data_IF_581383043124
#
_entry.id   IF_581383043124
#
_cell.length_a   1.000
_cell.length_b   1.000
_cell.length_c   1.000
_cell.angle_alpha   90.00
_cell.angle_beta   90.00
_cell.angle_gamma   90.00
#
_symmetry.space_group_name_H-M   'P 1'
#
loop_
_entity.id
_entity.type
_entity.pdbx_description
1 polymer ?
#
# COMPACT_ATOMS: atom_id res chain seq x y z
N UNK A 1 29.24 9.78 -18.64
CA UNK A 1 27.69 9.60 -19.68
C UNK A 1 27.33 8.25 -18.80
N UNK A 2 28.07 7.48 -17.55
CA UNK A 2 28.05 6.14 -16.95
C UNK A 2 27.09 6.28 -15.90
N UNK A 3 26.22 7.12 -15.25
CA UNK A 3 26.13 6.78 -14.09
C UNK A 3 24.10 6.01 -14.18
N UNK A 4 23.46 6.80 -15.13
CA UNK A 4 22.53 6.41 -15.42
C UNK A 4 21.92 4.79 -15.59
N UNK A 5 23.15 4.48 -16.71
CA UNK A 5 23.27 2.56 -16.87
C UNK A 5 23.03 2.24 -15.48
N UNK A 6 24.48 2.22 -14.71
CA UNK A 6 24.13 1.71 -13.56
C UNK A 6 23.01 1.41 -12.69
N UNK A 7 22.39 2.60 -12.58
CA UNK A 7 20.83 3.02 -11.99
C UNK A 7 20.00 1.99 -12.59
N UNK A 8 20.20 1.74 -14.07
CA UNK A 8 19.06 0.81 -14.71
C UNK A 8 19.01 -0.48 -14.68
N UNK A 9 20.74 -0.86 -14.27
CA UNK A 9 20.88 -1.88 -14.24
C UNK A 9 21.12 -2.57 -13.03
N UNK A 10 20.76 -1.54 -12.02
CA UNK A 10 19.99 -2.04 -10.43
C UNK A 10 18.95 -2.24 -10.17
N UNK A 11 18.00 -1.22 -11.01
CA UNK A 11 16.30 -1.54 -11.51
C UNK A 11 15.49 -2.75 -12.27
N UNK A 12 16.85 -3.53 -12.97
CA UNK A 12 16.44 -4.49 -13.26
C UNK A 12 16.94 -5.75 -12.19
N UNK A 13 17.81 -5.32 -11.49
CA UNK A 13 18.20 -6.57 -10.23
C UNK A 13 17.12 -6.47 -9.06
N UNK A 14 16.05 -5.73 -9.46
CA UNK A 14 14.76 -5.21 -7.61
C UNK A 14 15.35 -4.89 -6.98
N UNK A 15 16.92 -4.26 -7.25
CA UNK A 15 17.00 -3.07 -5.84
C UNK A 15 16.79 -2.36 -6.09
N UNK A 16 15.15 -1.93 -5.40
CA UNK A 16 14.81 0.09 -5.51
C UNK A 16 15.54 0.23 -4.12
N UNK A 17 16.33 -0.12 -3.33
CA UNK A 17 16.81 0.78 -2.91
C UNK A 17 18.31 1.59 -2.47
N UNK A 18 18.67 0.24 -3.52
CA UNK A 18 20.30 0.73 -3.99
C UNK A 18 20.20 1.61 -5.47
N UNK A 19 19.48 1.65 -6.32
CA UNK A 19 18.97 2.41 -7.31
C UNK A 19 18.13 4.00 -6.62
N UNK A 20 18.09 4.05 -5.27
CA UNK A 20 17.31 4.95 -4.94
C UNK A 20 18.26 5.68 -4.59
N UNK A 21 19.41 5.28 -3.44
CA UNK A 21 20.17 5.76 -3.61
C UNK A 21 21.18 6.48 -4.58
N UNK A 22 21.66 5.82 -5.31
CA UNK A 22 22.41 6.03 -6.82
C UNK A 22 21.84 7.38 -6.92
N UNK A 23 20.30 7.02 -7.26
CA UNK A 23 19.61 8.37 -8.12
C UNK A 23 19.85 9.73 -7.29
N UNK A 24 19.33 9.72 -5.44
CA UNK A 24 19.76 10.83 -4.79
C UNK A 24 21.71 10.99 -5.38
N UNK A 25 22.44 10.58 -5.11
CA UNK A 25 23.81 10.77 -5.58
C UNK A 25 24.15 11.53 -6.49
N UNK A 26 23.40 11.11 -8.09
CA UNK A 26 23.71 11.25 -9.01
C UNK A 26 22.74 13.04 -9.12
N UNK A 27 21.57 13.11 -8.23
CA UNK A 27 20.93 14.66 -8.41
C UNK A 27 21.40 15.69 -7.45
N UNK A 28 22.08 15.18 -6.04
CA UNK A 28 23.24 16.00 -5.91
C UNK A 28 24.49 16.62 -6.30
N UNK A 29 24.67 16.01 -7.31
CA UNK A 29 25.58 16.12 -8.11
C UNK A 29 25.80 17.72 -8.91
N UNK A 30 26.84 18.65 -9.29
CA UNK A 30 26.40 19.94 -10.19
C UNK A 30 25.94 19.23 -11.44
N UNK A 31 26.05 18.12 -12.50
CA UNK A 31 25.88 17.53 -13.19
C UNK A 31 24.92 17.02 -13.15
N UNK A 32 24.39 16.39 -12.20
CA UNK A 32 22.89 15.72 -12.25
C UNK A 32 22.04 16.58 -11.99
N UNK A 33 21.78 17.46 -10.97
CA UNK A 33 20.88 18.81 -10.95
C UNK A 33 20.57 19.42 -12.38
N UNK A 34 21.12 19.14 -13.64
CA UNK A 34 20.28 20.19 -14.49
C UNK A 34 20.13 18.62 -15.66
N UNK A 35 20.23 17.40 -14.76
CA UNK A 35 19.74 15.93 -15.73
C UNK A 35 18.37 15.98 -15.25
N UNK A 36 17.76 15.90 -16.18
CA UNK A 36 16.11 16.00 -15.82
C UNK A 36 15.53 14.43 -15.91
N UNK A 37 16.50 14.19 -16.51
CA UNK A 37 15.97 12.35 -16.52
C UNK A 37 16.43 11.43 -14.75
N UNK A 38 17.54 12.01 -14.15
CA UNK A 38 18.08 11.55 -13.20
C UNK A 38 16.40 11.79 -12.14
N UNK A 39 16.20 13.32 -12.38
CA UNK A 39 15.01 13.79 -11.62
C UNK A 39 14.08 12.95 -11.59
N UNK A 40 13.17 12.37 -12.62
CA UNK A 40 12.20 11.83 -13.71
C UNK A 40 12.14 10.53 -12.67
N UNK A 41 13.25 9.75 -12.96
CA UNK A 41 13.26 8.61 -12.34
C UNK A 41 13.09 8.76 -10.45
N UNK A 42 13.94 9.39 -9.87
CA UNK A 42 14.33 9.63 -8.84
C UNK A 42 12.56 10.12 -7.94
N UNK A 43 11.65 10.87 -8.93
CA UNK A 43 10.74 10.78 -8.57
C UNK A 43 9.44 9.53 -8.61
N UNK A 44 9.72 8.23 -9.49
CA UNK A 44 8.94 7.47 -9.35
C UNK A 44 9.59 6.45 -8.70
N UNK A 45 10.61 6.35 -7.72
CA UNK A 45 11.29 5.74 -6.54
C UNK A 45 10.91 6.15 -5.25
N UNK A 46 10.45 7.81 -5.08
CA UNK A 46 10.38 7.97 -3.95
C UNK A 46 8.08 7.68 -3.38
N UNK A 47 8.08 7.44 -2.07
CA UNK A 47 6.62 6.93 -1.85
C UNK A 47 6.20 8.60 -1.48
N UNK A 48 6.52 8.93 -1.08
CA UNK A 48 5.67 10.48 -0.83
C UNK A 48 5.57 11.36 -2.09
N UNK A 49 4.08 11.26 -1.72
CA UNK A 49 3.75 12.33 -2.94
C UNK A 49 4.48 13.81 -3.22
N UNK A 50 4.54 14.29 -1.93
CA UNK A 50 5.20 15.95 -1.73
C UNK A 50 5.76 15.88 -2.53
N UNK A 51 6.88 14.94 -1.88
CA UNK A 51 8.74 14.61 -2.70
C UNK A 51 8.33 14.64 -4.42
N UNK A 52 7.22 13.60 -4.85
CA UNK A 52 7.70 13.09 -5.98
C UNK A 52 7.18 14.73 -6.93
N UNK A 53 6.44 15.18 -6.21
CA UNK A 53 5.82 16.60 -7.14
C UNK A 53 7.19 17.60 -7.22
N UNK A 54 7.84 17.48 -6.52
CA UNK A 54 9.26 18.45 -6.32
C UNK A 54 10.03 18.09 -7.39
N UNK A 55 10.48 16.61 -7.07
CA UNK A 55 11.22 15.88 -7.83
C UNK A 55 10.62 16.20 -9.48
N UNK A 56 9.61 15.94 -9.96
CA UNK A 56 8.53 16.19 -10.99
C UNK A 56 9.00 17.71 -11.81
N UNK A 57 8.93 18.54 -11.15
CA UNK A 57 8.96 19.94 -11.26
C UNK A 57 10.45 20.34 -11.40
N UNK A 58 11.63 19.85 -10.77
CA UNK A 58 12.99 19.69 -11.14
C UNK A 58 13.39 19.43 -12.60
N UNK A 59 12.62 17.94 -12.58
CA UNK A 59 13.25 17.84 -14.16
C UNK A 59 12.06 18.41 -15.36
N UNK A 60 11.27 19.28 -15.00
CA UNK A 60 10.38 19.81 -16.09
C UNK A 60 11.20 21.32 -16.31
N UNK A 61 12.02 21.57 -15.25
CA UNK A 61 12.86 22.63 -15.07
C UNK A 61 14.34 22.50 -15.49
N UNK A 62 14.62 20.90 -15.59
CA UNK A 62 15.76 20.74 -16.20
C UNK A 62 15.93 20.55 -17.70
N UNK A 63 14.42 21.18 -18.41
CA UNK A 63 14.42 20.82 -20.00
C UNK A 63 14.22 19.11 -20.09
N UNK A 64 13.53 18.31 -19.54
CA UNK A 64 13.10 16.81 -18.72
C UNK A 64 11.79 17.04 -19.69
N UNK A 65 11.47 16.95 -21.00
CA UNK A 65 9.84 16.78 -21.04
C UNK A 65 9.21 15.83 -20.18
N UNK A 66 8.13 15.28 -19.62
CA UNK A 66 7.93 13.91 -19.42
C UNK A 66 7.65 13.74 -20.51
N UNK A 67 8.48 12.45 -20.30
CA UNK A 67 8.49 11.15 -21.03
C UNK A 67 6.91 11.38 -21.83
N UNK A 68 6.74 10.73 -23.09
CA UNK A 68 4.86 10.58 -23.25
C UNK A 68 5.09 9.05 -22.53
N UNK A 69 4.53 9.24 -21.00
CA UNK A 69 4.13 8.16 -20.61
C UNK A 69 2.45 8.51 -21.24
N UNK A 70 2.36 7.27 -22.17
CA UNK A 70 0.77 7.17 -22.18
C UNK A 70 -0.01 8.43 -21.54
N UNK A 71 -0.45 9.20 -21.80
CA UNK A 71 -1.79 10.00 -21.99
C UNK A 71 -2.55 9.11 -21.77
N UNK A 72 -2.35 8.24 -20.77
CA UNK A 72 -3.57 7.94 -19.88
C UNK A 72 -3.91 9.00 -18.84
N UNK A 73 -4.04 10.21 -19.24
CA UNK A 73 -5.74 10.65 -19.46
C UNK A 73 -6.63 9.67 -19.23
N UNK A 74 -7.24 9.76 -18.11
CA UNK A 74 -8.50 8.94 -17.86
C UNK A 74 -9.33 9.21 -18.86
N UNK A 75 -9.23 9.40 -19.81
CA UNK A 75 -10.18 8.62 -20.85
C UNK A 75 -10.34 7.14 -20.42
N UNK A 76 -12.07 6.87 -19.98
CA UNK A 76 -12.31 5.64 -19.71
C UNK A 76 -11.54 4.72 -21.28
N UNK A 77 -10.69 4.32 -20.60
CA UNK A 77 -9.86 3.01 -21.41
C UNK A 77 -11.32 2.46 -21.96
N UNK A 78 -11.31 1.99 -23.22
CA UNK A 78 -12.41 1.27 -23.68
C UNK A 78 -11.62 0.15 -23.15
N UNK A 79 -13.19 -0.78 -22.37
CA UNK A 79 -12.41 -2.08 -21.76
C UNK A 79 -11.93 -2.92 -22.37
N UNK A 80 -10.69 -3.70 -22.28
CA UNK A 80 -9.98 -3.81 -22.75
C UNK A 80 -10.99 -5.47 -23.79
N UNK A 81 -11.10 -5.10 -25.21
CA UNK A 81 -12.34 -6.21 -25.55
C UNK A 81 -11.54 -7.49 -25.50
N UNK A 82 -12.41 -8.01 -24.56
CA UNK A 82 -12.20 -9.57 -24.14
C UNK A 82 -11.65 -10.31 -25.73
N UNK A 83 -10.74 -10.68 -25.83
CA UNK A 83 -10.33 -11.52 -27.04
C UNK A 83 -11.55 -12.08 -27.40
N UNK A 84 -12.06 -12.16 -28.80
CA UNK A 84 -13.47 -12.85 -29.35
C UNK A 84 -12.78 -14.23 -29.01
N UNK A 85 -14.25 -15.11 -28.39
CA UNK A 85 -13.86 -16.46 -28.43
C UNK A 85 -13.19 -17.49 -29.61
N UNK A 86 -12.72 -17.49 -30.12
CA UNK A 86 -12.15 -17.90 -31.17
C UNK A 86 -11.03 -17.51 -32.12
N UNK A 87 -10.23 -17.93 -31.43
CA UNK A 87 -8.81 -18.05 -32.22
C UNK A 87 -7.66 -18.76 -31.40
N UNK A 88 -7.82 -20.00 -31.43
CA UNK A 88 -6.47 -21.01 -30.63
C UNK A 88 -6.71 -21.04 -29.36
N UNK A 89 -7.10 -22.69 -29.32
CA UNK A 89 -7.57 -23.30 -27.93
C UNK A 89 -6.60 -23.17 -27.41
N UNK A 90 -6.76 -22.27 -26.12
CA UNK A 90 -5.98 -22.07 -25.17
C UNK A 90 -8.02 -22.25 -23.70
N UNK A 91 -7.43 -23.36 -22.63
CA UNK A 91 -8.58 -22.92 -21.79
C UNK A 91 -9.05 -21.95 -21.33
N UNK A 92 -10.22 -20.75 -21.51
CA UNK A 92 -10.58 -19.50 -21.24
C UNK A 92 -10.22 -19.79 -19.51
N UNK A 93 -9.33 -18.75 -19.08
CA UNK A 93 -9.03 -18.63 -17.64
C UNK A 93 -10.21 -18.48 -17.31
N UNK A 94 -10.67 -19.20 -16.05
CA UNK A 94 -11.98 -18.58 -15.17
C UNK A 94 -11.67 -17.02 -14.70
N UNK A 95 -12.21 -16.13 -15.50
CA UNK A 95 -11.93 -15.03 -14.67
C UNK A 95 -12.19 -15.12 -13.45
N UNK A 96 -13.22 -15.51 -13.02
CA UNK A 96 -14.04 -15.68 -11.59
C UNK A 96 -13.26 -15.80 -10.54
N UNK A 97 -12.25 -16.87 -10.87
CA UNK A 97 -11.29 -17.40 -10.20
C UNK A 97 -9.80 -16.08 -9.81
N UNK A 98 -9.47 -15.44 -11.10
CA UNK A 98 -8.39 -14.38 -11.31
C UNK A 98 -8.94 -13.75 -10.21
N UNK A 99 -10.38 -12.54 -10.57
CA UNK A 99 -10.65 -11.44 -9.69
C UNK A 99 -10.62 -11.89 -8.20
N UNK A 100 -11.40 -13.29 -7.60
CA UNK A 100 -10.68 -13.54 -6.37
C UNK A 100 -9.66 -13.71 -6.26
N UNK A 101 -8.43 -14.08 -6.61
CA UNK A 101 -6.98 -14.37 -6.45
C UNK A 101 -7.08 -12.54 -6.05
N UNK A 102 -6.92 -11.85 -7.02
CA UNK A 102 -6.42 -10.82 -7.19
C UNK A 102 -7.07 -9.86 -6.14
N UNK A 103 -8.23 -9.93 -5.92
CA UNK A 103 -9.09 -9.20 -4.82
C UNK A 103 -8.49 -9.80 -3.04
N UNK A 104 -7.88 -11.06 -3.23
CA UNK A 104 -7.98 -11.28 -1.85
C UNK A 104 -6.33 -10.92 -1.86
N UNK A 105 -5.55 -11.13 -2.91
CA UNK A 105 -3.90 -10.51 -2.49
C UNK A 105 -3.69 -9.09 -2.50
N UNK A 106 -4.57 -8.29 -3.28
CA UNK A 106 -4.28 -7.54 -2.92
C UNK A 106 -5.06 -6.16 -1.54
N UNK A 107 -5.91 -7.03 -0.60
CA UNK A 107 -6.36 -7.32 0.48
C UNK A 107 -4.79 -7.81 0.94
N UNK A 108 -4.19 -8.64 1.21
CA UNK A 108 -3.02 -9.07 1.73
C UNK A 108 -1.73 -8.13 1.72
N UNK A 109 -1.88 -6.57 1.16
CA UNK A 109 -0.94 -5.87 1.03
C UNK A 109 0.11 -6.66 -0.04
N UNK A 110 -0.23 -7.64 -0.97
CA UNK A 110 0.84 -8.00 -1.80
C UNK A 110 1.09 -6.82 -2.87
N UNK A 111 2.47 -6.62 -3.24
CA UNK A 111 3.37 -5.72 -4.48
C UNK A 111 2.60 -6.50 -5.43
N UNK A 112 2.37 -5.06 -6.50
CA UNK A 112 1.71 -5.55 -7.62
C UNK A 112 2.30 -6.20 -8.46
N UNK A 113 3.89 -6.22 -8.78
CA UNK A 113 5.13 -6.89 -9.15
C UNK A 113 4.96 -8.26 -9.06
N UNK A 114 4.82 -8.72 -7.37
CA UNK A 114 4.60 -10.36 -7.36
C UNK A 114 3.20 -11.00 -7.66
N UNK A 115 2.38 -9.71 -7.57
CA UNK A 115 0.75 -10.43 -8.36
C UNK A 115 0.98 -10.78 -9.75
N UNK A 116 1.33 -9.57 -10.48
CA UNK A 116 1.77 -9.90 -11.92
C UNK A 116 2.35 -11.57 -11.72
N UNK A 117 3.61 -11.46 -11.42
CA UNK A 117 4.35 -12.39 -11.55
C UNK A 117 3.63 -14.00 -11.14
N UNK A 118 3.03 -13.99 -10.21
CA UNK A 118 1.87 -14.94 -9.33
C UNK A 118 0.79 -15.29 -10.94
N UNK A 119 -0.13 -14.64 -11.21
CA UNK A 119 -0.80 -14.23 -12.56
C UNK A 119 -0.07 -15.24 -13.64
N UNK A 120 0.95 -14.38 -14.18
CA UNK A 120 1.46 -14.94 -14.81
C UNK A 120 1.63 -16.39 -15.05
N UNK A 121 2.48 -17.04 -13.65
CA UNK A 121 2.74 -18.36 -13.46
C UNK A 121 1.51 -18.82 -13.17
N UNK A 122 0.36 -18.80 -12.84
CA UNK A 122 -1.00 -19.43 -12.61
C UNK A 122 -1.57 -19.63 -13.68
N UNK A 123 -1.93 -18.61 -14.53
CA UNK A 123 -3.16 -18.46 -15.73
C UNK A 123 -2.31 -18.51 -17.06
N UNK A 124 -0.75 -18.19 -17.07
CA UNK A 124 -0.01 -18.14 -18.03
C UNK A 124 -0.29 -16.99 -19.10
N UNK A 125 -0.79 -15.69 -17.98
CA UNK A 125 -0.63 -14.33 -19.08
C UNK A 125 0.64 -13.49 -19.05
N UNK A 126 0.20 -13.05 -20.12
CA UNK A 126 1.87 -11.85 -20.67
C UNK A 126 1.82 -10.92 -19.39
N UNK A 127 2.72 -10.23 -18.68
CA UNK A 127 3.12 -9.13 -17.88
C UNK A 127 1.74 -8.43 -17.81
N UNK A 128 2.32 -7.30 -19.39
CA UNK A 128 0.87 -6.57 -19.41
C UNK A 128 -0.34 -7.07 -19.37
N UNK A 129 -0.51 -7.95 -19.75
CA UNK A 129 -1.88 -8.67 -19.22
C UNK A 129 -2.44 -8.65 -18.01
N UNK A 130 -1.77 -9.07 -17.89
CA UNK A 130 -1.79 -9.23 -15.87
C UNK A 130 -1.60 -7.90 -15.29
N UNK A 131 -0.99 -7.04 -16.01
CA UNK A 131 -0.92 -5.65 -14.83
C UNK A 131 -2.56 -4.92 -15.39
N UNK A 132 -2.81 -5.20 -16.63
CA UNK A 132 -4.17 -4.87 -16.95
C UNK A 132 -5.22 -4.99 -16.38
N UNK A 133 -5.38 -6.51 -16.24
CA UNK A 133 -6.26 -7.00 -15.29
C UNK A 133 -6.42 -6.62 -13.86
N UNK A 134 -4.85 -6.36 -13.21
CA UNK A 134 -5.16 -6.16 -11.80
C UNK A 134 -5.45 -4.38 -11.83
N UNK A 135 -4.97 -3.54 -12.72
CA UNK A 135 -5.39 -2.72 -13.06
C UNK A 135 -7.29 -2.16 -13.07
N UNK A 136 -7.78 -3.32 -13.51
CA UNK A 136 -9.04 -3.18 -13.84
C UNK A 136 -9.98 -3.70 -12.79
N UNK A 137 -9.07 -4.74 -11.78
CA UNK A 137 -9.87 -5.28 -10.48
C UNK A 137 -9.81 -4.44 -9.91
N UNK A 138 -8.28 -3.71 -9.20
CA UNK A 138 -8.39 -2.70 -8.36
C UNK A 138 -9.09 -1.42 -8.90
N UNK A 139 -9.60 -1.36 -9.45
CA UNK A 139 -10.46 0.36 -10.32
C UNK A 139 -11.86 -0.38 -9.80
N UNK A 140 -12.59 -1.44 -9.87
CA UNK A 140 -13.59 -1.95 -10.01
C UNK A 140 -14.11 -2.73 -8.45
N UNK A 141 -13.25 -3.26 -7.97
CA UNK A 141 -13.30 -3.97 -6.84
C UNK A 141 -12.81 -3.33 -5.53
N UNK A 142 -12.32 -1.62 -5.64
CA UNK A 142 -11.56 -0.46 -4.60
C UNK A 142 -12.53 -0.89 -3.30
N UNK A 143 -13.89 -0.96 -3.50
CA UNK A 143 -15.00 -0.85 -2.83
C UNK A 143 -15.28 -2.43 -1.32
N UNK A 144 -14.77 -3.64 -2.38
CA UNK A 144 -14.58 -4.64 -1.86
C UNK A 144 -13.40 -5.24 -0.95
N UNK A 145 -12.33 -4.68 -1.68
CA UNK A 145 -11.02 -4.45 -0.65
C UNK A 145 -10.72 -3.79 -0.21
N UNK A 146 -11.42 -2.63 0.02
CA UNK A 146 -11.43 -1.81 1.01
C UNK A 146 -12.22 -1.90 2.49
N UNK A 147 -13.70 -2.88 2.06
CA UNK A 147 -14.47 -3.50 3.20
C UNK A 147 -13.73 -4.07 3.89
N UNK A 148 -12.62 -5.11 3.43
CA UNK A 148 -12.02 -6.26 3.90
C UNK A 148 -11.17 -5.86 4.69
N UNK A 149 -10.21 -4.85 4.42
CA UNK A 149 -9.37 -3.85 5.44
C UNK A 149 -10.23 -3.58 6.79
N UNK A 150 -11.28 -2.88 6.33
CA UNK A 150 -11.41 -2.24 7.10
C UNK A 150 -13.00 -3.07 7.99
N UNK A 151 -13.13 -4.39 8.20
CA UNK A 151 -13.69 -5.13 8.74
C UNK A 151 -12.46 -5.76 9.75
N UNK A 152 -11.23 -6.50 9.22
CA UNK A 152 -10.04 -6.74 10.33
C UNK A 152 -9.74 -5.80 11.23
N UNK A 153 -9.77 -4.29 10.73
CA UNK A 153 -9.65 -3.30 11.90
C UNK A 153 -10.49 -3.05 12.58
N UNK A 154 -11.67 -3.37 12.66
CA UNK A 154 -13.05 -3.39 13.56
C UNK A 154 -12.82 -4.24 14.25
N UNK A 155 -12.31 -4.96 13.86
CA UNK A 155 -12.24 -6.44 15.19
C UNK A 155 -11.13 -6.53 15.62
N UNK A 156 -10.03 -6.25 15.21
CA UNK A 156 -8.89 -5.89 16.19
C UNK A 156 -9.39 -4.99 17.23
N UNK A 157 -9.99 -4.13 16.63
CA UNK A 157 -10.08 -2.92 17.56
C UNK A 157 -11.28 -3.13 18.63
N UNK A 158 -12.39 -4.13 18.17
CA UNK A 158 -12.96 -4.61 19.27
C UNK A 158 -12.66 -5.01 20.49
N UNK A 159 -11.53 -6.53 19.61
CA UNK A 159 -10.73 -7.26 20.98
C UNK A 159 -10.37 -6.58 21.33
N UNK A 160 -9.59 -5.28 21.23
CA UNK A 160 -8.67 -4.64 22.02
C UNK A 160 -9.61 -3.68 23.07
N UNK A 161 -10.97 -3.61 22.17
CA UNK A 161 -11.69 -2.63 23.42
C UNK A 161 -12.02 -3.84 24.51
N UNK A 162 -12.55 -5.15 24.33
CA UNK A 162 -13.09 -5.92 25.20
C UNK A 162 -11.73 -6.43 26.34
N UNK A 163 -10.57 -6.42 26.00
CA UNK A 163 -9.27 -6.78 26.75
C UNK A 163 -8.98 -5.54 27.61
N UNK A 164 -8.87 -4.34 26.95
CA UNK A 164 -8.76 -2.84 27.49
C UNK A 164 -9.67 -3.00 28.54
N UNK A 165 -11.61 -3.11 28.29
CA UNK A 165 -12.09 -2.89 29.63
C UNK A 165 -11.99 -3.71 30.47
N UNK A 166 -11.51 -5.18 30.32
CA UNK A 166 -11.75 -6.63 31.33
C UNK A 166 -10.71 -6.21 32.26
N UNK A 167 -9.39 -5.89 31.78
CA UNK A 167 -8.17 -5.08 32.37
C UNK A 167 -9.00 -4.09 33.41
N UNK A 168 -8.87 -2.94 33.01
CA UNK A 168 -9.75 -1.87 33.60
C UNK A 168 -10.78 -2.54 34.75
N UNK A 169 -11.66 -3.78 34.35
CA UNK A 169 -12.57 -3.25 35.57
C UNK A 169 -12.05 -4.38 36.61
N UNK A 170 -10.91 -5.61 35.93
CA UNK A 170 -10.58 -6.27 37.10
C UNK A 170 -9.53 -5.62 38.30
N UNK A 171 -8.45 -4.57 37.49
CA UNK A 171 -8.29 -3.51 38.73
C UNK A 171 -8.53 -2.92 39.74
N UNK A 172 -10.11 -2.33 39.11
CA UNK A 172 -11.20 -1.71 40.07
C UNK A 172 -11.55 -2.58 41.31
N UNK A 173 -11.64 -3.58 40.80
CA UNK A 173 -12.15 -4.70 41.81
C UNK A 173 -11.13 -4.99 42.40
N UNK A 174 -10.03 -5.06 42.40
CA UNK A 174 -8.64 -5.39 42.96
C UNK A 174 -9.04 -4.29 43.88
N UNK A 175 -8.80 -2.83 43.45
CA UNK A 175 -8.75 -1.53 44.49
C UNK A 175 -9.39 -1.70 45.37
N UNK A 176 -10.86 -2.01 44.84
CA UNK A 176 -12.24 -1.73 45.92
C UNK A 176 -12.25 -2.73 47.15
N UNK A 177 -11.17 -3.90 46.95
CA UNK A 177 -11.32 -4.82 48.08
C UNK A 177 -10.12 -4.19 49.10
N UNK A 178 -10.50 -3.49 49.83
CA UNK A 178 -9.52 -2.91 50.63
C UNK A 178 -8.53 -3.62 51.62
N UNK A 179 -8.64 -4.91 51.50
CA UNK A 179 -7.18 -6.11 52.07
C UNK A 179 -6.11 -6.31 51.13
N UNK A 180 -5.71 -5.36 50.26
CA UNK A 180 -4.78 -5.67 49.31
C UNK A 180 -3.68 -5.14 49.85
N UNK A 181 -2.38 -6.16 49.70
CA UNK A 181 -1.13 -5.68 50.20
C UNK A 181 -0.78 -4.94 49.13
N UNK A 182 0.43 -4.02 49.50
CA UNK A 182 0.72 -2.51 48.51
C UNK A 182 1.18 -2.82 47.16
N UNK A 183 1.76 -4.23 47.18
CA UNK A 183 2.25 -4.64 45.86
C UNK A 183 1.37 -5.39 45.02
N UNK A 184 -0.01 -5.75 45.51
CA UNK A 184 -1.34 -5.85 44.65
C UNK A 184 -1.75 -4.67 43.98
N UNK A 185 -1.75 -3.42 44.94
CA UNK A 185 -2.08 -2.06 44.36
C UNK A 185 -1.43 -1.48 43.43
N UNK A 186 -0.08 -1.71 43.65
CA UNK A 186 0.78 -0.81 42.25
C UNK A 186 0.74 -2.06 41.48
N UNK A 187 0.05 -3.27 41.46
CA UNK A 187 0.26 -4.18 40.04
C UNK A 187 -1.25 -3.95 39.48
N UNK A 188 -2.08 -3.59 40.24
CA UNK A 188 -3.42 -2.96 39.93
C UNK A 188 -3.66 -1.80 39.31
N UNK A 189 -2.59 -0.70 39.74
CA UNK A 189 -2.55 0.52 38.84
C UNK A 189 -2.21 1.07 37.34
N UNK A 190 -0.94 -0.39 37.47
CA UNK A 190 -0.15 -0.79 36.20
C UNK A 190 -1.15 -1.09 35.29
N UNK A 191 -1.66 -2.08 35.50
CA UNK A 191 -2.90 -2.62 34.93
C UNK A 191 -4.22 -1.66 34.83
N UNK A 192 -4.57 -0.70 34.89
CA UNK A 192 -5.79 0.38 34.99
C UNK A 192 -5.12 1.32 33.74
N UNK A 193 -3.46 1.69 33.71
CA UNK A 193 -3.12 2.55 33.20
C UNK A 193 -2.87 1.86 31.56
N UNK A 194 -2.54 0.74 31.94
CA UNK A 194 -2.58 -0.50 30.07
C UNK A 194 -3.45 -0.32 29.84
N UNK A 195 -5.12 -0.70 30.45
CA UNK A 195 -6.26 -0.82 30.07
C UNK A 195 -7.17 0.78 29.62
N UNK A 196 -6.41 1.66 30.05
CA UNK A 196 -6.93 3.14 29.85
C UNK A 196 -5.98 2.99 28.22
N UNK A 197 -5.15 2.96 27.91
CA UNK A 197 -3.69 3.26 27.11
C UNK A 197 -4.58 2.36 25.89
N UNK A 198 -4.66 1.00 26.18
CA UNK A 198 -5.12 0.14 24.88
C UNK A 198 -6.51 0.28 24.19
N UNK A 199 -7.61 1.01 25.02
CA UNK A 199 -9.11 1.72 25.04
C UNK A 199 -8.63 3.07 24.12
N UNK A 200 -7.90 3.71 24.57
CA UNK A 200 -7.79 4.83 24.37
C UNK A 200 -7.38 4.96 22.19
N UNK A 201 -6.14 3.70 22.33
CA UNK A 201 -5.59 3.51 21.05
C UNK A 201 -6.65 2.89 20.48
N UNK A 202 -7.49 2.00 20.31
CA UNK A 202 -8.20 1.35 19.90
C UNK A 202 -9.76 2.66 19.15
N UNK A 203 -10.23 3.06 20.50
CA UNK A 203 -11.22 4.59 20.15
C UNK A 203 -10.75 5.28 18.78
N UNK A 204 -9.12 5.70 18.95
CA UNK A 204 -8.61 6.84 18.18
C UNK A 204 -8.61 6.27 16.87
N UNK A 205 -8.32 5.06 16.80
CA UNK A 205 -8.32 4.07 15.80
C UNK A 205 -9.33 3.93 14.66
N UNK A 206 -10.67 3.58 15.52
CA UNK A 206 -11.86 3.59 15.16
C UNK A 206 -12.09 5.28 14.28
N UNK A 207 -11.67 6.48 15.15
CA UNK A 207 -12.18 7.73 14.66
C UNK A 207 -11.45 7.80 13.44
N UNK A 208 -9.72 7.66 13.03
CA UNK A 208 -9.43 7.67 11.78
C UNK A 208 -9.95 7.00 10.74
N UNK A 209 -10.35 5.47 11.63
CA UNK A 209 -11.14 5.18 10.22
C UNK A 209 -12.37 5.32 9.43
N UNK A 210 -13.46 5.89 10.64
CA UNK A 210 -14.57 6.54 10.46
C UNK A 210 -14.18 7.65 9.23
N UNK A 211 -13.14 8.73 9.81
CA UNK A 211 -12.97 10.16 9.05
C UNK A 211 -12.04 9.62 7.67
N UNK A 212 -11.20 8.61 7.44
CA UNK A 212 -11.22 8.15 6.01
C UNK A 212 -11.80 7.86 5.35
N UNK A 213 -13.46 7.16 5.72
CA UNK A 213 -14.62 7.23 5.52
C UNK A 213 -15.06 8.17 4.53
N UNK A 214 -15.23 9.25 5.72
CA UNK A 214 -15.75 10.49 5.61
C UNK A 214 -15.96 11.52 4.07
N UNK A 215 -14.23 11.37 4.51
CA UNK A 215 -13.72 12.04 2.95
C UNK A 215 -13.53 11.52 1.39
N UNK A 216 -14.59 10.59 1.24
CA UNK A 216 -14.55 9.84 0.22
C UNK A 216 -15.96 9.78 -0.60
N UNK A 217 -16.80 10.41 0.86
CA UNK A 217 -18.23 10.50 0.04
C UNK A 217 -18.46 11.92 -0.54
#
# INVERSE_FOLDING_TARGET
>A
MSDLAAVYATLERGDRLASRQQLIEIVRSPAGQSNGEAWWLLAQSLDDPAQQADCRRRAQAAGYPPAPRATAVAQPMPAPALPPPGAGSIPAPDYSAAITFVVNKLGDDMDRYDLAQALMAREGWSYESAEGFIDYVSANFARTIAARHLTLITVISMLGLIVGLLLTCSSVLTISNVRTDGVDQIRASIRFIAGIAISGSAVWGLLKGLAALRVRR
#
